data_IF_987130875007
#
_entry.id   IF_987130875007
#
_cell.length_a   1.000
_cell.length_b   1.000
_cell.length_c   1.000
_cell.angle_alpha   90.00
_cell.angle_beta   90.00
_cell.angle_gamma   90.00
#
_symmetry.space_group_name_H-M   'P 1'
#
loop_
_entity.id
_entity.type
_entity.pdbx_description
1 polymer ?
#
# COMPACT_ATOMS: atom_id res chain seq x y z
N UNK A 1 22.49 5.04 5.92
CA UNK A 1 21.20 5.73 6.97
C UNK A 1 20.92 4.29 7.59
N UNK A 2 20.90 3.61 8.76
CA UNK A 2 20.46 2.48 9.57
C UNK A 2 18.87 2.71 9.13
N UNK A 3 17.96 2.23 9.17
CA UNK A 3 16.48 2.16 9.20
C UNK A 3 15.52 1.18 9.86
N UNK A 4 16.18 0.47 10.56
CA UNK A 4 15.69 -0.66 11.26
C UNK A 4 14.57 -0.12 11.84
N UNK A 5 14.63 0.91 13.06
CA UNK A 5 13.40 1.19 13.72
C UNK A 5 11.73 1.00 12.96
N UNK A 6 12.56 2.52 11.92
CA UNK A 6 11.12 2.56 11.13
C UNK A 6 10.34 1.78 10.22
N UNK A 7 11.36 0.64 9.51
CA UNK A 7 10.75 -0.44 9.30
C UNK A 7 10.02 -1.41 10.03
N UNK A 8 10.68 -1.54 11.27
CA UNK A 8 10.08 -2.29 12.82
C UNK A 8 8.37 -1.50 12.41
N UNK A 9 8.74 -0.42 12.93
CA UNK A 9 7.34 0.44 13.13
C UNK A 9 6.24 0.37 11.61
N UNK A 10 6.89 0.35 10.89
CA UNK A 10 6.08 -0.14 9.16
C UNK A 10 5.79 -1.21 9.41
N UNK A 11 6.42 -2.41 9.36
CA UNK A 11 5.85 -3.39 9.60
C UNK A 11 4.59 -4.30 10.76
N UNK A 12 5.25 -3.48 11.38
CA UNK A 12 4.16 -3.58 12.81
C UNK A 12 2.70 -2.72 12.68
N UNK A 13 2.75 -1.88 11.64
CA UNK A 13 1.91 -1.10 10.73
C UNK A 13 0.61 -2.02 9.89
N UNK A 14 1.48 -2.16 8.96
CA UNK A 14 1.00 -2.93 7.69
C UNK A 14 0.21 -4.40 8.38
N UNK A 15 1.24 -5.32 9.58
CA UNK A 15 0.86 -6.53 10.29
C UNK A 15 -1.03 -6.73 10.86
N UNK A 16 -1.01 -5.26 11.77
CA UNK A 16 -2.39 -4.69 12.06
C UNK A 16 -3.56 -4.67 10.67
N UNK A 17 -2.83 -3.68 9.42
CA UNK A 17 -3.56 -3.63 8.68
C UNK A 17 -4.32 -4.72 7.80
N UNK A 18 -3.22 -5.85 7.36
CA UNK A 18 -3.54 -7.17 6.34
C UNK A 18 -4.44 -7.37 7.39
N UNK A 19 -4.72 -7.79 8.85
CA UNK A 19 -5.67 -8.41 9.73
C UNK A 19 -6.47 -7.73 9.40
N UNK A 20 -6.85 -6.50 9.62
CA UNK A 20 -8.03 -5.65 9.59
C UNK A 20 -8.56 -5.87 8.16
N UNK A 21 -7.68 -5.69 6.99
CA UNK A 21 -8.49 -6.23 5.95
C UNK A 21 -9.14 -7.26 5.80
N UNK A 22 -8.08 -8.62 6.44
CA UNK A 22 -8.61 -10.30 6.09
C UNK A 22 -9.83 -10.45 7.20
N UNK A 23 -10.27 -9.58 8.33
CA UNK A 23 -11.43 -9.39 9.42
C UNK A 23 -12.65 -8.42 8.52
N UNK A 24 -12.50 -7.48 7.51
CA UNK A 24 -13.39 -6.56 7.45
C UNK A 24 -13.54 -6.05 6.14
N UNK A 25 -13.18 -7.06 5.08
CA UNK A 25 -13.19 -6.97 3.72
C UNK A 25 -14.65 -7.80 3.46
N UNK A 26 -15.24 -8.34 3.74
CA UNK A 26 -16.54 -8.85 3.92
C UNK A 26 -17.65 -8.60 4.98
N UNK A 27 -17.46 -7.64 5.61
CA UNK A 27 -18.42 -7.40 6.87
C UNK A 27 -19.87 -6.84 6.13
N UNK A 28 -21.58 -7.51 6.48
CA UNK A 28 -22.27 -6.86 5.60
C UNK A 28 -22.63 -5.26 6.02
N UNK A 29 -23.20 -4.74 5.06
CA UNK A 29 -23.52 -3.40 5.27
C UNK A 29 -24.66 -3.15 6.49
N UNK A 30 -25.29 -4.28 6.87
CA UNK A 30 -26.19 -4.47 7.67
C UNK A 30 -25.60 -4.09 9.14
N UNK A 31 -23.97 -3.87 9.16
CA UNK A 31 -23.61 -3.97 10.05
C UNK A 31 -22.64 -2.51 10.50
N UNK A 32 -23.36 -1.28 9.11
CA UNK A 32 -22.56 -0.22 8.98
C UNK A 32 -23.25 0.69 10.46
N UNK A 33 -24.00 -0.21 11.13
CA UNK A 33 -25.31 1.31 11.63
C UNK A 33 -24.73 0.25 13.14
N UNK A 34 -23.96 -0.53 13.26
CA UNK A 34 -23.62 -1.50 15.23
C UNK A 34 -22.62 -0.40 15.94
N UNK A 35 -23.11 -0.07 16.60
CA UNK A 35 -22.53 0.82 17.85
C UNK A 35 -20.93 0.66 18.10
N UNK A 36 -19.59 1.19 18.12
CA UNK A 36 -18.45 0.98 18.62
C UNK A 36 -18.28 2.12 19.57
N UNK A 37 -17.80 1.35 20.91
CA UNK A 37 -16.79 2.12 21.55
C UNK A 37 -15.84 3.24 21.47
N UNK A 38 -16.63 4.14 20.63
CA UNK A 38 -15.34 4.92 20.17
C UNK A 38 -16.12 6.45 20.32
N UNK A 39 -15.89 7.55 20.95
CA UNK A 39 -16.05 8.71 21.34
C UNK A 39 -16.61 9.34 19.83
N UNK A 40 -16.05 9.52 18.88
CA UNK A 40 -15.95 10.11 18.24
C UNK A 40 -16.47 9.70 16.73
N UNK A 41 -15.98 8.09 16.71
CA UNK A 41 -16.12 7.22 15.29
C UNK A 41 -17.55 6.22 16.00
N UNK A 42 -18.62 6.51 16.13
CA UNK A 42 -19.39 5.62 17.20
C UNK A 42 -19.73 4.35 16.31
N UNK A 43 -19.94 4.47 15.06
CA UNK A 43 -20.50 3.14 14.54
C UNK A 43 -19.43 2.08 13.50
N UNK A 44 -19.91 1.52 13.21
CA UNK A 44 -18.63 0.72 12.04
C UNK A 44 -18.63 1.32 11.07
N UNK A 45 -19.39 1.74 10.27
CA UNK A 45 -19.05 2.34 8.83
C UNK A 45 -18.44 3.93 9.38
N UNK A 46 -18.47 4.96 10.51
CA UNK A 46 -17.33 5.72 10.87
C UNK A 46 -16.12 5.14 10.49
N UNK A 47 -15.88 3.91 11.35
CA UNK A 47 -14.56 3.59 11.51
C UNK A 47 -13.90 3.01 10.37
N UNK A 48 -14.63 2.11 9.38
CA UNK A 48 -14.12 2.09 8.30
C UNK A 48 -13.66 3.00 7.10
N UNK A 49 -14.28 4.10 7.31
CA UNK A 49 -13.99 5.31 6.80
C UNK A 49 -12.47 6.16 7.32
N UNK A 50 -12.56 5.70 8.39
CA UNK A 50 -11.54 6.35 9.33
C UNK A 50 -10.18 5.50 8.85
N UNK A 51 -10.25 4.66 8.67
CA UNK A 51 -8.79 3.88 8.15
C UNK A 51 -7.79 4.68 7.06
N UNK A 52 -8.81 5.20 6.39
CA UNK A 52 -7.90 5.57 5.16
C UNK A 52 -7.65 7.31 5.29
N UNK A 53 -8.40 8.07 6.04
CA UNK A 53 -8.64 9.20 6.46
C UNK A 53 -7.15 9.76 7.75
N UNK A 54 -7.04 8.74 8.24
CA UNK A 54 -5.91 8.79 9.72
C UNK A 54 -4.82 8.36 9.16
N UNK A 55 -4.66 7.59 8.21
CA UNK A 55 -3.36 7.29 7.14
C UNK A 55 -3.04 8.81 6.80
N UNK A 56 -3.81 9.24 6.08
CA UNK A 56 -3.43 10.61 5.13
C UNK A 56 -3.44 11.66 6.36
N UNK A 57 -3.96 11.79 6.90
CA UNK A 57 -3.46 12.90 8.13
C UNK A 57 -2.27 12.80 8.56
N UNK A 58 -1.75 11.24 8.69
CA UNK A 58 -0.33 11.21 9.52
C UNK A 58 0.77 11.45 8.45
N UNK A 59 0.49 11.23 7.46
CA UNK A 59 1.32 11.12 6.23
C UNK A 59 1.41 12.67 6.01
N UNK A 60 0.19 13.54 5.99
CA UNK A 60 0.79 15.01 6.17
C UNK A 60 1.75 15.24 7.57
N UNK A 61 1.46 14.77 8.64
CA UNK A 61 2.34 15.22 9.18
C UNK A 61 3.63 15.03 8.94
N UNK A 62 3.99 13.92 8.64
CA UNK A 62 5.19 13.01 8.46
C UNK A 62 5.97 13.97 7.51
N UNK A 63 5.14 14.43 6.38
CA UNK A 63 5.98 15.19 4.84
C UNK A 63 6.55 16.67 6.02
N UNK A 64 5.71 17.05 6.79
CA UNK A 64 5.61 18.07 7.39
C UNK A 64 6.91 18.38 8.23
N UNK A 65 7.26 17.14 9.40
CA UNK A 65 8.18 16.71 10.31
C UNK A 65 9.55 16.98 9.18
N UNK A 66 9.46 16.16 8.21
CA UNK A 66 10.76 16.22 7.09
C UNK A 66 10.85 17.17 6.80
N UNK A 67 9.98 18.32 6.39
CA UNK A 67 10.49 20.30 5.93
C UNK A 67 11.05 20.57 6.91
N UNK A 68 10.56 20.59 8.56
CA UNK A 68 11.12 20.86 9.58
C UNK A 68 12.28 20.94 9.79
N UNK A 69 12.87 19.20 9.48
CA UNK A 69 13.91 18.98 9.63
C UNK A 69 14.97 19.16 8.49
N UNK A 70 14.49 19.88 7.75
CA UNK A 70 15.18 20.04 6.46
C UNK A 70 15.64 18.83 5.44
N UNK A 71 14.86 17.77 5.51
CA UNK A 71 15.38 16.40 4.95
C UNK A 71 14.50 16.54 3.59
N UNK A 72 15.25 16.74 2.47
CA UNK A 72 13.93 17.30 1.63
C UNK A 72 14.37 15.82 0.61
N UNK A 73 13.56 15.57 -0.15
CA UNK A 73 14.05 13.97 -1.36
C UNK A 73 15.39 14.55 -2.10
N UNK A 74 15.66 13.61 -2.84
CA UNK A 74 16.69 13.79 -3.52
C UNK A 74 15.52 13.36 -4.58
N UNK A 75 16.15 13.52 -6.47
CA UNK A 75 14.63 13.15 -7.07
C UNK A 75 14.83 11.51 -7.77
N UNK A 76 15.63 10.67 -7.19
CA UNK A 76 15.14 9.07 -7.13
C UNK A 76 14.24 8.91 -5.85
N UNK A 77 14.78 9.85 -5.11
CA UNK A 77 13.75 9.62 -3.88
C UNK A 77 11.92 9.74 -4.12
N UNK A 78 11.94 11.05 -4.63
CA UNK A 78 10.83 11.48 -5.43
C UNK A 78 10.38 10.48 -6.45
N UNK A 79 10.96 9.79 -6.76
CA UNK A 79 10.35 8.99 -8.18
C UNK A 79 9.97 7.62 -7.58
N UNK A 80 10.83 7.25 -6.27
CA UNK A 80 10.50 6.03 -5.20
C UNK A 80 9.32 6.43 -4.76
N UNK A 81 9.37 7.42 -3.53
CA UNK A 81 8.13 7.83 -3.67
C UNK A 81 6.68 7.44 -4.40
N UNK A 82 6.94 7.60 -5.21
CA UNK A 82 5.73 7.37 -6.47
C UNK A 82 5.25 6.22 -6.71
N UNK A 83 6.60 5.53 -6.85
CA UNK A 83 6.21 4.03 -6.83
C UNK A 83 5.36 3.26 -5.96
N UNK A 84 6.00 3.58 -4.42
CA UNK A 84 4.64 3.44 -3.67
C UNK A 84 3.14 3.54 -3.13
N UNK A 85 3.45 4.87 -3.88
CA UNK A 85 1.78 5.52 -3.93
C UNK A 85 1.07 4.48 -5.28
N UNK A 86 1.14 4.44 -6.22
CA UNK A 86 1.12 3.74 -7.32
C UNK A 86 1.21 2.29 -6.67
N UNK A 87 1.83 1.45 -5.70
CA UNK A 87 2.13 0.39 -5.23
C UNK A 87 0.48 0.20 -3.99
N UNK A 88 0.18 1.63 -3.15
CA UNK A 88 -0.71 1.31 -2.91
C UNK A 88 -2.39 1.52 -3.44
N UNK A 89 -2.66 1.90 -4.92
CA UNK A 89 -3.44 1.55 -5.65
C UNK A 89 -4.07 0.60 -5.82
N UNK A 90 -2.72 -0.46 -6.41
CA UNK A 90 -2.68 -1.83 -6.61
C UNK A 90 -3.18 -2.60 -5.45
N UNK A 91 -3.13 -2.15 -3.80
CA UNK A 91 -3.26 -3.06 -3.05
C UNK A 91 -5.19 -2.88 -3.39
N UNK A 92 -5.19 -1.24 -2.94
CA UNK A 92 -6.91 -0.77 -2.96
C UNK A 92 -7.14 -1.71 -4.02
N UNK A 93 -6.82 -1.80 -5.71
CA UNK A 93 -7.66 -2.20 -6.90
C UNK A 93 -8.14 -3.88 -6.33
N UNK A 94 -7.26 -4.46 -5.27
CA UNK A 94 -7.21 -6.03 -5.24
C UNK A 94 -7.87 -6.50 -3.64
N UNK A 95 -8.99 -5.11 -3.46
CA UNK A 95 -10.09 -5.33 -2.14
C UNK A 95 -11.02 -5.95 -2.26
N UNK A 96 -11.47 -6.91 -1.65
CA UNK A 96 -12.67 -7.73 -2.29
C UNK A 96 -12.22 -8.81 -3.27
N UNK A 97 -10.94 -8.64 -3.80
CA UNK A 97 -11.32 -10.00 -4.33
C UNK A 97 -10.56 -11.50 -3.55
N UNK A 98 -11.14 -12.60 -4.45
CA UNK A 98 -10.59 -13.59 -3.34
C UNK A 98 -9.71 -14.62 -4.36
N UNK A 99 -8.90 -15.64 -3.84
CA UNK A 99 -8.43 -16.73 -4.77
C UNK A 99 -8.66 -16.81 -6.23
N UNK A 100 -10.26 -17.70 -5.91
CA UNK A 100 -11.32 -17.79 -7.18
C UNK A 100 -11.43 -16.66 -8.28
N UNK A 101 -10.99 -15.45 -7.71
CA UNK A 101 -11.11 -14.56 -8.74
C UNK A 101 -9.82 -14.40 -9.72
N UNK A 102 -8.95 -15.43 -9.41
CA UNK A 102 -6.99 -14.65 -9.65
C UNK A 102 -7.07 -15.55 -11.09
N UNK A 103 -7.92 -16.35 -11.79
CA UNK A 103 -7.68 -16.95 -13.09
C UNK A 103 -8.71 -16.58 -13.33
N UNK A 104 -9.55 -15.91 -13.68
CA UNK A 104 -10.63 -15.71 -14.39
C UNK A 104 -10.10 -14.52 -15.36
N UNK A 105 -10.18 -14.42 -16.74
CA UNK A 105 -10.23 -13.21 -17.63
C UNK A 105 -11.49 -12.61 -17.73
N UNK A 106 -11.74 -11.44 -17.51
CA UNK A 106 -13.05 -10.86 -17.84
C UNK A 106 -13.64 -10.93 -19.31
N UNK A 107 -12.83 -10.52 -20.00
CA UNK A 107 -12.98 -10.38 -21.69
C UNK A 107 -11.81 -11.62 -22.28
N UNK A 108 -12.33 -12.77 -23.32
CA UNK A 108 -11.92 -13.23 -24.06
C UNK A 108 -10.31 -12.79 -24.70
N UNK A 109 -9.58 -13.28 -24.03
CA UNK A 109 -7.75 -12.58 -24.30
C UNK A 109 -7.33 -11.16 -23.61
N UNK A 110 -8.26 -10.92 -22.49
CA UNK A 110 -7.95 -9.95 -21.61
C UNK A 110 -6.89 -11.25 -20.19
N UNK A 111 -5.57 -10.11 -19.70
CA UNK A 111 -5.46 -10.71 -18.71
C UNK A 111 -6.19 -11.13 -17.15
N UNK A 112 -5.85 -12.17 -16.83
CA UNK A 112 -6.34 -12.54 -15.40
C UNK A 112 -5.59 -11.24 -14.42
N UNK A 113 -6.14 -11.24 -13.54
CA UNK A 113 -5.75 -10.73 -12.21
C UNK A 113 -4.23 -11.08 -11.89
N UNK A 114 -4.23 -12.47 -11.68
CA UNK A 114 -3.16 -13.70 -11.96
C UNK A 114 -1.85 -12.94 -12.67
N UNK A 115 -2.34 -13.13 -14.05
CA UNK A 115 -1.18 -12.88 -14.80
C UNK A 115 -1.06 -11.15 -14.97
N UNK A 116 -1.77 -9.85 -14.03
CA UNK A 116 -1.01 -8.45 -14.25
C UNK A 116 -0.28 -9.03 -13.22
N UNK A 117 -0.77 -9.36 -12.32
CA UNK A 117 0.19 -9.75 -10.77
C UNK A 117 1.49 -10.10 -10.86
N UNK A 118 1.47 -11.12 -11.76
CA UNK A 118 3.19 -12.15 -12.24
C UNK A 118 3.80 -10.98 -13.44
N UNK A 119 3.13 -10.34 -14.16
CA UNK A 119 3.83 -9.44 -15.42
C UNK A 119 4.24 -8.05 -14.13
N UNK A 120 3.82 -7.61 -13.20
CA UNK A 120 3.92 -6.49 -12.55
C UNK A 120 5.79 -7.26 -11.36
N UNK A 121 5.13 -8.41 -11.09
CA UNK A 121 6.19 -9.07 -10.23
C UNK A 121 7.73 -9.36 -11.58
N UNK A 122 7.55 -9.61 -12.29
CA UNK A 122 8.46 -10.26 -13.46
C UNK A 122 9.15 -8.41 -13.72
N UNK A 123 8.59 -7.68 -13.99
CA UNK A 123 8.65 -6.02 -14.43
C UNK A 123 9.57 -5.52 -13.02
N UNK A 124 9.26 -5.48 -12.05
CA UNK A 124 10.01 -4.97 -10.91
C UNK A 124 11.37 -5.59 -10.48
N UNK A 125 11.12 -6.97 -10.63
CA UNK A 125 12.35 -7.71 -10.74
C UNK A 125 13.77 -7.30 -12.06
N UNK A 126 12.87 -6.95 -13.29
CA UNK A 126 13.66 -6.55 -14.18
C UNK A 126 14.68 -5.31 -14.06
N UNK A 127 13.65 -4.31 -13.62
CA UNK A 127 13.93 -2.54 -13.42
C UNK A 127 15.41 -2.94 -12.36
N UNK A 128 14.96 -3.72 -11.41
CA UNK A 128 16.10 -3.63 -10.69
C UNK A 128 17.29 -4.01 -10.70
N UNK A 129 17.05 -5.41 -11.40
CA UNK A 129 18.80 -5.96 -11.92
C UNK A 129 18.80 -4.96 -13.33
N UNK A 130 18.22 -4.28 -14.22
CA UNK A 130 18.93 -3.66 -15.36
C UNK A 130 19.78 -2.53 -14.32
N UNK A 131 19.10 -1.86 -13.01
CA UNK A 131 19.74 -0.66 -12.41
C UNK A 131 20.96 -1.30 -11.88
N UNK A 132 20.95 -2.50 -11.32
CA UNK A 132 22.32 -3.12 -10.66
C UNK A 132 23.28 -3.49 -12.07
N UNK A 133 23.09 -3.60 -13.41
CA UNK A 133 24.02 -3.84 -14.29
C UNK A 133 24.46 -2.49 -14.24
N UNK A 134 23.83 -1.67 -14.45
CA UNK A 134 23.80 -0.46 -15.52
C UNK A 134 25.40 0.50 -14.05
N UNK A 135 25.03 0.21 -12.81
CA UNK A 135 25.81 0.15 -11.21
C UNK A 135 27.09 -0.14 -11.35
N UNK A 136 27.07 -1.40 -11.83
CA UNK A 136 28.32 -2.21 -12.01
C UNK A 136 29.09 -1.84 -12.85
N UNK A 137 28.72 -1.67 -14.62
CA UNK A 137 29.45 -1.49 -15.49
C UNK A 137 30.26 -0.10 -15.90
N UNK A 138 29.85 0.99 -14.49
CA UNK A 138 30.07 2.50 -14.52
C UNK A 138 31.42 2.61 -14.09
N UNK A 139 32.38 3.16 -15.21
CA UNK A 139 33.72 3.18 -14.36
C UNK A 139 33.55 4.40 -13.27
N UNK A 140 34.82 4.05 -12.47
CA UNK A 140 34.85 5.35 -10.79
C UNK A 140 35.04 6.66 -11.30
#
# INVERSE_FOLDING_TARGET
MQREELNSLLAEIRGVRDRTMAELSDIPESDFAVPVDLPRWDEVRRVLLRFGEHMREHANQIEKAREDLQRSRTMPQHMLAEAERAWGQVLAATTGLADSDLDTAPEPGSWSVRTVLAHMLETEQRYLDAVRRARAGAPD
#
